data_IF_717984660286
#
_entry.id   IF_717984660286
#
_cell.length_a   1.000
_cell.length_b   1.000
_cell.length_c   1.000
_cell.angle_alpha   90.00
_cell.angle_beta   90.00
_cell.angle_gamma   90.00
#
_symmetry.space_group_name_H-M   'P 1'
#
loop_
_entity.id
_entity.type
_entity.pdbx_description
1 polymer ?
#
# COMPACT_ATOMS: atom_id res chain seq x y z
N UNK A 1 21.88 -20.92 -19.49
CA UNK A 1 22.50 -20.17 -18.99
C UNK A 1 22.05 -18.81 -18.20
N UNK A 2 20.86 -19.00 -17.87
CA UNK A 2 20.04 -17.44 -17.91
C UNK A 2 19.14 -17.46 -16.56
N UNK A 3 19.39 -18.84 -15.33
CA UNK A 3 18.97 -18.75 -14.16
C UNK A 3 19.39 -18.12 -13.21
N UNK A 4 20.65 -17.85 -13.27
CA UNK A 4 21.49 -17.84 -11.84
C UNK A 4 21.61 -16.52 -11.88
N UNK A 5 21.64 -15.15 -12.86
CA UNK A 5 21.03 -14.37 -13.04
C UNK A 5 20.32 -13.34 -12.48
N UNK A 6 18.87 -14.52 -12.80
CA UNK A 6 17.59 -13.65 -12.25
C UNK A 6 17.65 -13.39 -10.45
N UNK A 7 18.41 -14.54 -10.23
CA UNK A 7 17.87 -14.77 -8.64
C UNK A 7 19.31 -14.05 -7.74
N UNK A 8 20.27 -13.34 -8.37
CA UNK A 8 20.91 -12.74 -7.80
C UNK A 8 21.03 -11.36 -7.92
N UNK A 9 20.34 -10.58 -8.57
CA UNK A 9 19.15 -9.58 -8.99
C UNK A 9 17.97 -9.11 -7.54
N UNK A 10 17.22 -10.28 -7.18
CA UNK A 10 16.14 -10.71 -6.63
C UNK A 10 17.10 -10.41 -4.92
N UNK A 11 17.56 -11.47 -4.88
CA UNK A 11 18.49 -11.12 -3.55
C UNK A 11 18.92 -10.23 -2.90
N UNK A 12 19.21 -9.05 -3.84
CA UNK A 12 19.95 -7.78 -3.87
C UNK A 12 18.77 -6.78 -3.43
N UNK A 13 17.43 -6.97 -4.23
CA UNK A 13 16.40 -5.84 -3.47
C UNK A 13 16.00 -6.32 -2.30
N UNK A 14 15.87 -7.66 -1.80
CA UNK A 14 15.10 -8.26 -0.67
C UNK A 14 16.25 -7.58 0.54
N UNK A 15 17.39 -7.91 -0.06
CA UNK A 15 18.34 -7.89 1.35
C UNK A 15 18.20 -5.71 1.64
N UNK A 16 17.90 -4.84 0.55
CA UNK A 16 17.95 -3.36 0.95
C UNK A 16 16.58 -3.04 1.33
N UNK A 17 15.57 -4.17 1.37
CA UNK A 17 14.09 -3.79 2.20
C UNK A 17 14.45 -4.50 3.65
N UNK A 18 15.50 -5.04 4.28
CA UNK A 18 15.40 -5.72 5.54
C UNK A 18 16.44 -4.83 6.28
N UNK A 19 17.49 -4.07 5.62
CA UNK A 19 17.90 -3.42 6.27
C UNK A 19 17.42 -1.67 7.00
N UNK A 20 17.93 -1.76 8.51
CA UNK A 20 17.12 -1.42 9.62
C UNK A 20 15.79 -1.65 10.30
N UNK A 21 14.98 -3.23 10.25
CA UNK A 21 14.16 -4.18 10.55
C UNK A 21 14.91 -5.05 11.75
N UNK A 22 14.69 -5.30 13.16
CA UNK A 22 15.72 -6.13 13.99
C UNK A 22 15.16 -7.37 13.85
N UNK A 23 16.35 -8.49 13.98
CA UNK A 23 16.24 -9.61 13.60
C UNK A 23 15.27 -10.28 14.13
N UNK A 24 14.35 -9.89 14.69
CA UNK A 24 13.29 -10.84 14.97
C UNK A 24 12.11 -10.46 14.40
N UNK A 25 12.18 -9.65 13.59
CA UNK A 25 11.21 -9.04 12.60
C UNK A 25 11.65 -9.82 11.01
N UNK A 26 12.65 -10.06 10.97
CA UNK A 26 13.37 -10.27 9.21
C UNK A 26 12.06 -11.48 8.71
N UNK A 27 12.43 -12.41 9.44
CA UNK A 27 11.96 -13.80 9.24
C UNK A 27 10.24 -13.52 8.82
N UNK A 28 9.37 -12.68 9.95
CA UNK A 28 8.14 -12.69 9.81
C UNK A 28 8.12 -11.49 8.38
N UNK A 29 9.10 -10.46 8.32
CA UNK A 29 8.70 -9.82 7.04
C UNK A 29 9.44 -10.22 5.39
N UNK A 30 9.86 -11.66 5.73
CA UNK A 30 9.64 -12.27 4.12
C UNK A 30 8.88 -13.13 4.14
N UNK A 31 8.65 -13.35 4.92
CA UNK A 31 7.34 -14.43 4.86
C UNK A 31 5.82 -13.43 3.98
N UNK A 32 5.65 -12.81 4.86
CA UNK A 32 4.57 -11.94 4.59
C UNK A 32 4.64 -11.32 3.54
N UNK A 33 5.78 -10.45 2.90
CA UNK A 33 6.49 -10.01 1.90
C UNK A 33 6.38 -10.99 0.60
N UNK A 34 6.96 -11.93 0.67
CA UNK A 34 6.81 -13.28 -0.23
C UNK A 34 4.96 -13.66 -0.78
N UNK A 35 3.95 -13.50 0.58
CA UNK A 35 2.69 -13.83 0.64
C UNK A 35 1.99 -12.73 -0.55
N UNK A 36 2.28 -11.38 -0.14
CA UNK A 36 1.93 -9.87 -0.68
C UNK A 36 2.79 -9.92 -2.30
N UNK A 37 3.79 -10.48 -2.54
CA UNK A 37 4.34 -10.51 -3.81
C UNK A 37 3.32 -11.27 -4.99
N UNK A 38 3.16 -12.81 -3.96
CA UNK A 38 2.77 -13.76 -5.15
C UNK A 38 1.24 -13.44 -5.42
N UNK A 39 0.36 -12.43 -4.69
CA UNK A 39 -0.64 -11.85 -4.53
C UNK A 39 -0.76 -10.69 -5.55
N UNK A 40 0.14 -10.12 -5.84
CA UNK A 40 0.58 -9.21 -6.45
C UNK A 40 0.52 -9.53 -8.14
N UNK A 41 1.72 -10.75 -7.79
CA UNK A 41 1.39 -10.93 -9.32
C UNK A 41 0.42 -11.58 -10.28
N UNK A 42 -0.68 -12.37 -9.39
CA UNK A 42 -1.66 -12.58 -9.95
C UNK A 42 -3.29 -11.91 -10.08
N UNK A 43 -2.98 -10.61 -8.89
CA UNK A 43 -4.07 -9.48 -9.39
C UNK A 43 -3.95 -8.48 -9.37
N UNK A 44 -2.98 -7.63 -9.00
CA UNK A 44 -2.79 -6.50 -8.95
C UNK A 44 -1.37 -6.14 -9.82
N UNK A 45 -1.07 -5.09 -10.30
CA UNK A 45 -0.26 -4.26 -11.03
C UNK A 45 0.99 -4.15 -10.12
N UNK A 46 2.23 -3.45 -10.92
CA UNK A 46 3.34 -3.14 -10.16
C UNK A 46 3.49 -2.21 -9.19
N UNK A 47 2.56 -1.06 -9.63
CA UNK A 47 2.69 0.09 -8.51
C UNK A 47 2.06 -0.29 -7.26
N UNK A 48 0.60 -1.42 -7.57
CA UNK A 48 -0.22 -1.31 -5.97
C UNK A 48 0.50 -2.91 -5.55
N UNK A 49 1.04 -3.39 -6.06
CA UNK A 49 1.97 -4.07 -5.32
C UNK A 49 2.82 -3.41 -4.24
N UNK A 50 4.05 -2.68 -5.48
CA UNK A 50 4.73 -1.44 -4.40
C UNK A 50 4.06 -1.06 -3.39
N UNK A 51 2.90 -0.40 -3.61
CA UNK A 51 2.18 0.45 -2.34
C UNK A 51 1.82 -0.99 -1.00
N UNK A 52 1.26 -1.96 -1.49
CA UNK A 52 1.26 -2.95 -0.34
C UNK A 52 2.63 -3.48 0.46
N UNK A 53 3.79 -3.26 -0.41
CA UNK A 53 4.70 -3.89 0.33
C UNK A 53 6.07 -2.84 0.96
N UNK A 54 5.40 -1.08 0.64
CA UNK A 54 5.31 0.35 1.29
C UNK A 54 4.98 0.13 3.16
N UNK A 55 3.93 -0.41 2.18
CA UNK A 55 2.85 0.01 3.51
C UNK A 55 3.28 -1.67 4.92
N UNK A 56 3.42 -2.71 4.24
CA UNK A 56 3.99 -3.59 5.37
C UNK A 56 5.09 -3.40 5.57
N UNK A 57 5.99 -2.67 5.18
CA UNK A 57 7.16 -2.13 5.79
C UNK A 57 7.28 -0.96 6.52
N UNK A 58 6.06 -0.19 6.54
CA UNK A 58 5.56 0.90 7.30
C UNK A 58 5.52 -0.04 8.92
N UNK A 59 4.59 -1.01 8.80
CA UNK A 59 4.29 -1.88 9.62
C UNK A 59 4.94 -2.33 10.72
N UNK A 60 6.22 -3.02 10.25
CA UNK A 60 7.15 -3.44 10.87
C UNK A 60 8.37 -2.52 11.55
N UNK A 61 8.14 -1.45 10.99
CA UNK A 61 8.96 -0.80 11.37
C UNK A 61 8.36 0.06 12.72
N UNK A 62 7.19 0.26 13.01
CA UNK A 62 5.75 0.21 14.02
C UNK A 62 6.46 -0.26 15.38
N UNK A 63 6.25 0.16 16.65
CA UNK A 63 6.69 -0.55 17.82
C UNK A 63 5.32 -1.04 18.30
N UNK A 64 3.94 -0.13 17.83
CA UNK A 64 3.04 -0.06 18.59
C UNK A 64 2.24 -1.03 17.74
N UNK A 65 2.33 -1.91 16.53
CA UNK A 65 1.87 -2.65 16.03
C UNK A 65 3.07 -4.09 15.88
N UNK A 66 2.97 -5.15 16.84
CA UNK A 66 3.86 -6.09 16.84
C UNK A 66 3.68 -7.41 15.51
N UNK A 67 4.25 -6.88 14.22
CA UNK A 67 3.61 -7.86 13.50
C UNK A 67 4.32 -8.93 13.52
N UNK A 68 5.45 -9.65 14.49
CA UNK A 68 5.47 -11.19 14.97
C UNK A 68 4.36 -12.03 15.40
N UNK A 69 3.26 -11.02 15.71
CA UNK A 69 2.37 -12.14 16.21
C UNK A 69 0.80 -12.25 15.50
N UNK A 70 0.00 -13.00 15.60
CA UNK A 70 -1.23 -13.53 13.96
C UNK A 70 -0.22 -14.31 13.35
N UNK A 71 -1.22 -15.03 12.29
CA UNK A 71 -1.11 -15.21 11.18
C UNK A 71 -0.62 -14.65 10.41
N UNK A 72 0.22 -14.51 9.02
CA UNK A 72 1.22 -14.33 8.26
C UNK A 72 0.26 -13.76 7.16
N UNK A 73 -0.45 -15.00 6.75
CA UNK A 73 -1.83 -14.92 6.17
C UNK A 73 -2.76 -13.89 5.99
N UNK A 74 -3.14 -13.41 7.47
CA UNK A 74 -3.92 -12.63 7.86
C UNK A 74 -3.17 -10.93 7.77
N UNK A 75 -1.43 -11.14 7.82
CA UNK A 75 -1.55 -9.71 7.74
C UNK A 75 -1.42 -9.17 6.11
N UNK A 76 -0.64 -10.40 5.52
CA UNK A 76 -0.98 -10.20 4.54
C UNK A 76 -2.09 -9.59 3.56
N UNK A 77 -3.03 -10.30 3.71
CA UNK A 77 -4.62 -10.21 3.34
C UNK A 77 -5.13 -8.84 3.72
N UNK A 78 -5.04 -8.22 5.18
CA UNK A 78 -5.20 -7.04 5.71
C UNK A 78 -4.63 -5.79 5.13
N UNK A 79 -3.03 -6.13 4.75
CA UNK A 79 -2.29 -5.13 4.02
C UNK A 79 -3.02 -4.63 2.74
N UNK A 80 -3.39 -5.63 1.80
CA UNK A 80 -3.56 -5.58 0.39
C UNK A 80 -5.44 -5.32 0.29
N UNK A 81 -6.02 -5.68 1.54
CA UNK A 81 -7.25 -5.15 1.52
C UNK A 81 -7.32 -3.65 2.15
N UNK A 82 -6.31 -3.06 2.77
CA UNK A 82 -5.92 -1.48 2.97
C UNK A 82 -5.75 -0.80 1.43
N UNK A 83 -4.55 -1.55 0.60
CA UNK A 83 -4.22 -0.92 -0.57
C UNK A 83 -5.24 -0.85 -1.60
N UNK A 84 -6.06 -1.95 -1.59
CA UNK A 84 -7.46 -1.90 -2.08
C UNK A 84 -8.92 -0.74 -1.46
N UNK A 85 -8.85 -0.72 -0.77
CA UNK A 85 -9.80 0.26 -0.43
C UNK A 85 -9.22 1.88 -0.67
N UNK A 86 -7.51 1.91 -0.04
CA UNK A 86 -7.31 3.30 -0.61
C UNK A 86 -7.22 3.53 -2.16
N UNK A 87 -7.14 2.41 -3.05
CA UNK A 87 -7.37 2.84 -4.23
C UNK A 87 -8.57 2.66 -5.04
N UNK A 88 -9.55 2.47 -4.66
CA UNK A 88 -10.96 2.30 -4.84
C UNK A 88 -10.78 0.78 -5.78
N UNK A 89 -10.11 -0.01 -5.32
CA UNK A 89 -9.88 -1.64 -6.33
C UNK A 89 -11.57 -2.07 -6.02
N UNK A 90 -12.19 -2.10 -5.28
CA UNK A 90 -13.46 -2.51 -4.92
C UNK A 90 -14.37 -2.06 -5.82
N UNK A 91 -14.17 -0.98 -6.72
CA UNK A 91 -14.88 -0.16 -7.76
C UNK A 91 -15.03 -1.07 -9.05
N UNK A 92 -16.17 -1.38 -9.94
CA UNK A 92 -16.13 -2.18 -10.57
C UNK A 92 -15.63 -1.47 -12.19
N UNK A 93 -15.78 -0.30 -11.84
CA UNK A 93 -14.70 0.66 -12.74
C UNK A 93 -13.66 1.00 -12.71
N UNK A 94 -13.08 0.29 -12.12
CA UNK A 94 -10.92 0.42 -12.20
C UNK A 94 -10.77 -0.60 -12.66
N UNK A 95 -9.87 -0.16 -13.90
CA UNK A 95 -8.83 -1.09 -14.18
C UNK A 95 -8.34 -2.31 -13.61
N UNK A 96 -7.98 -2.64 -12.46
CA UNK A 96 -8.10 -3.47 -11.22
C UNK A 96 -8.59 -3.06 -10.97
N UNK A 97 -9.92 -4.71 -11.16
CA UNK A 97 -10.79 -4.62 -10.03
C UNK A 97 -10.59 -5.86 -9.04
N UNK A 98 -10.97 -6.04 -7.96
CA UNK A 98 -10.62 -6.54 -6.77
C UNK A 98 -12.35 -6.64 -5.68
N UNK A 99 -12.48 -8.30 -5.30
CA UNK A 99 -13.79 -8.38 -4.54
C UNK A 99 -12.75 -8.57 -3.03
N UNK A 100 -13.52 -8.64 -1.98
CA UNK A 100 -13.04 -8.78 -0.47
C UNK A 100 -12.83 -10.44 -0.41
N UNK A 101 -13.81 -11.04 -1.20
CA UNK A 101 -13.62 -12.70 -1.24
C UNK A 101 -12.59 -12.94 -2.12
N UNK A 102 -12.35 -12.45 -3.31
CA UNK A 102 -10.76 -12.60 -3.64
C UNK A 102 -9.54 -12.89 -2.79
N UNK A 103 -9.51 -11.76 -2.09
CA UNK A 103 -8.35 -11.27 -1.02
C UNK A 103 -8.84 -12.37 0.01
N UNK A 104 -9.41 -13.03 0.37
CA UNK A 104 -9.70 -13.63 1.54
C UNK A 104 -9.73 -15.46 1.18
N UNK A 105 -10.26 -15.69 -0.11
CA UNK A 105 -9.92 -17.20 -0.44
C UNK A 105 -8.30 -17.12 -0.50
N UNK A 106 -7.90 -16.18 -1.25
CA UNK A 106 -6.25 -16.41 -2.06
C UNK A 106 -5.42 -16.64 -0.40
N UNK A 107 -5.66 -16.18 0.50
CA UNK A 107 -4.95 -15.86 1.62
C UNK A 107 -5.34 -16.89 2.87
N UNK A 108 -6.20 -17.39 2.26
CA UNK A 108 -7.07 -18.38 3.37
C UNK A 108 -7.88 -18.13 4.86
N UNK A 109 -8.37 -17.04 5.04
CA UNK A 109 -8.73 -15.78 5.84
C UNK A 109 -10.07 -15.50 6.16
N UNK A 110 -10.64 -15.46 6.95
CA UNK A 110 -11.84 -14.91 7.45
C UNK A 110 -12.09 -13.42 6.99
N UNK A 111 -13.05 -13.30 6.36
CA UNK A 111 -13.80 -11.60 5.74
C UNK A 111 -13.46 -10.39 7.21
N UNK A 112 -13.97 -11.31 8.59
CA UNK A 112 -14.17 -10.62 9.63
C UNK A 112 -12.43 -10.35 10.17
N UNK A 113 -12.00 -11.28 10.25
CA UNK A 113 -10.75 -10.71 11.17
C UNK A 113 -9.65 -9.77 10.27
N UNK A 114 -9.74 -10.36 8.74
CA UNK A 114 -9.09 -8.98 8.02
C UNK A 114 -9.57 -7.18 8.02
N UNK A 115 -10.53 -7.57 8.16
CA UNK A 115 -11.27 -6.18 8.37
C UNK A 115 -11.11 -5.52 9.24
N UNK A 116 -11.18 -6.20 10.91
CA UNK A 116 -10.59 -5.96 12.28
C UNK A 116 -9.35 -5.52 12.27
N UNK A 117 -8.24 -6.05 11.39
CA UNK A 117 -7.16 -5.93 11.24
C UNK A 117 -6.83 -5.15 10.23
N UNK A 118 -7.29 -4.78 9.20
CA UNK A 118 -7.29 -3.46 8.59
C UNK A 118 -7.47 -1.93 9.47
N UNK A 119 -8.84 -2.16 9.58
CA UNK A 119 -9.29 -1.37 10.51
C UNK A 119 -8.28 -0.69 12.11
N UNK A 120 -7.46 -1.54 12.20
CA UNK A 120 -6.07 -1.35 13.37
C UNK A 120 -5.53 -0.97 12.70
N UNK A 121 -4.76 -1.08 11.64
CA UNK A 121 -3.60 -0.47 10.59
C UNK A 121 -4.07 0.72 10.62
N UNK A 122 -5.04 0.76 9.63
CA UNK A 122 -5.18 2.62 9.24
C UNK A 122 -5.61 3.33 10.44
N UNK A 123 -6.27 2.93 11.58
CA UNK A 123 -5.87 4.09 13.06
C UNK A 123 -4.78 4.09 13.84
N UNK A 124 -3.68 3.35 13.45
CA UNK A 124 -2.31 3.23 14.16
C UNK A 124 -1.56 4.02 13.35
N UNK A 125 -1.83 3.90 12.02
CA UNK A 125 -0.83 4.42 10.81
C UNK A 125 -1.48 6.00 10.84
N UNK A 126 -2.57 5.92 11.19
CA UNK A 126 -3.25 7.83 10.98
C UNK A 126 -3.69 7.81 9.47
N UNK A 127 -3.40 6.47 8.70
CA UNK A 127 -3.69 6.73 7.18
C UNK A 127 -4.66 7.62 6.72
N UNK A 128 -4.24 8.74 5.42
CA UNK A 128 -5.37 9.28 4.36
C UNK A 128 -5.55 8.67 3.76
N UNK A 129 -7.21 8.36 4.10
CA UNK A 129 -8.14 7.93 3.11
C UNK A 129 -7.77 8.35 1.40
N UNK A 130 -7.53 7.66 0.19
CA UNK A 130 -7.30 8.15 -0.95
C UNK A 130 -6.11 9.01 -1.12
N UNK A 131 -5.82 9.58 -0.52
CA UNK A 131 -4.39 10.58 -0.52
C UNK A 131 -3.12 10.62 0.14
N UNK A 132 -3.02 9.43 0.71
CA UNK A 132 -1.73 8.88 1.58
C UNK A 132 -0.84 8.75 0.73
N UNK A 133 0.63 9.46 0.26
CA UNK A 133 1.61 9.52 -0.26
C UNK A 133 2.31 8.45 -0.28
N UNK A 134 2.89 7.35 -1.31
CA UNK A 134 3.45 6.22 -1.39
C UNK A 134 2.47 5.03 -1.12
N UNK A 135 1.30 5.04 -0.82
CA UNK A 135 0.00 3.96 -0.83
C UNK A 135 -0.95 4.43 -1.45
N UNK A 136 -1.37 5.23 -2.20
CA UNK A 136 -2.08 5.69 -3.18
C UNK A 136 -1.47 6.01 -4.63
N UNK A 137 -2.10 5.82 -5.83
CA UNK A 137 -1.78 6.50 -7.15
C UNK A 137 -1.86 8.28 -7.05
N UNK A 138 -0.72 8.50 -7.72
CA UNK A 138 -0.83 9.90 -7.65
C UNK A 138 -2.47 10.87 -8.70
N UNK A 139 -2.78 10.46 -9.08
CA UNK A 139 -4.10 11.02 -9.53
C UNK A 139 -4.81 11.17 -8.41
N UNK A 140 -5.23 9.64 -7.39
CA UNK A 140 -6.00 9.93 -6.52
C UNK A 140 -5.56 10.56 -4.76
N UNK A 141 -4.14 10.50 -5.02
CA UNK A 141 -3.25 11.91 -4.14
C UNK A 141 -3.64 13.10 -4.88
N UNK A 142 -3.58 13.63 -5.71
CA UNK A 142 -3.67 15.19 -6.38
C UNK A 142 -5.57 15.06 -6.12
N UNK A 143 -6.15 14.71 -6.68
CA UNK A 143 -7.63 14.48 -6.56
C UNK A 143 -8.28 14.93 -4.83
N UNK A 144 -7.93 14.43 -4.27
CA UNK A 144 -8.28 14.60 -2.67
C UNK A 144 -7.56 15.15 -2.18
N UNK A 145 -6.48 15.85 -2.00
CA UNK A 145 -5.42 16.79 -1.74
C UNK A 145 -6.67 18.25 -2.15
N UNK A 146 -6.73 18.85 -1.30
CA UNK A 146 -7.07 20.68 -1.52
C UNK A 146 -6.06 21.15 -0.83
N UNK A 147 -6.34 22.20 -1.90
CA UNK A 147 -4.95 23.52 -1.40
C UNK A 147 -5.63 24.78 -1.79
N UNK A 148 -5.49 25.65 -0.73
CA UNK A 148 -5.85 26.79 -0.55
C UNK A 148 -5.46 27.86 -1.65
N UNK A 149 -5.90 28.89 -2.30
CA UNK A 149 -5.37 29.37 -3.19
C UNK A 149 -5.03 30.59 -2.43
N UNK A 150 -4.05 31.96 -2.84
CA UNK A 150 -4.05 33.31 -2.49
C UNK A 150 -5.40 33.71 -2.53
N UNK A 151 -6.46 33.64 -3.29
CA UNK A 151 -7.61 34.41 -2.84
C UNK A 151 -8.44 33.56 -1.74
N UNK A 152 -8.02 33.04 -0.81
CA UNK A 152 -8.62 31.83 0.43
C UNK A 152 -9.98 30.99 -0.36
N UNK A 153 -9.91 30.58 -1.32
CA UNK A 153 -10.69 29.21 -2.28
C UNK A 153 -9.99 28.40 -2.06
N UNK A 154 -10.65 27.46 -1.66
CA UNK A 154 -10.16 26.05 -1.45
C UNK A 154 -10.59 24.89 -2.24
N UNK A 155 -9.53 24.28 -3.40
CA UNK A 155 -10.10 23.19 -4.70
C UNK A 155 -9.21 21.93 -4.31
N UNK A 156 -9.32 20.92 -5.19
CA UNK A 156 -8.49 19.83 -5.57
C UNK A 156 -7.36 20.29 -5.89
N UNK A 157 -5.96 19.81 -5.91
CA UNK A 157 -4.88 20.10 -5.92
C UNK A 157 -5.03 19.49 -7.55
N UNK A 158 -5.48 18.84 -8.49
CA UNK A 158 -5.69 18.70 -9.74
C UNK A 158 -6.00 19.68 -10.34
N UNK A 159 -7.56 20.08 -10.01
CA UNK A 159 -8.44 21.03 -10.40
C UNK A 159 -7.39 22.46 -10.64
N UNK A 160 -6.55 23.08 -9.51
CA UNK A 160 -5.40 24.13 -9.37
C UNK A 160 -4.81 23.76 -10.46
N UNK A 161 -4.21 22.62 -10.87
CA UNK A 161 -3.33 22.11 -11.75
C UNK A 161 -3.80 22.39 -13.57
N UNK A 162 -5.16 22.19 -13.67
CA UNK A 162 -5.86 22.43 -14.75
C UNK A 162 -6.29 23.16 -14.89
N UNK A 163 -5.98 24.17 -13.91
CA UNK A 163 -6.29 25.82 -14.58
C UNK A 163 -5.15 26.68 -14.71
N UNK A 164 -4.34 26.38 -14.23
CA UNK A 164 -2.82 26.67 -14.55
C UNK A 164 -2.32 27.94 -12.80
N UNK A 165 -3.58 27.50 -12.08
CA UNK A 165 -3.30 28.18 -10.67
C UNK A 165 -1.94 27.89 -9.93
N UNK A 166 -1.80 26.74 -10.48
CA UNK A 166 0.12 25.90 -10.08
C UNK A 166 0.39 24.91 -10.77
N UNK A 167 1.99 25.01 -10.66
CA UNK A 167 2.47 24.46 -11.34
C UNK A 167 2.27 23.00 -11.54
N UNK A 168 2.94 22.34 -12.29
CA UNK A 168 2.00 20.76 -13.07
C UNK A 168 3.21 19.74 -12.13
N UNK A 169 4.13 20.50 -11.46
CA UNK A 169 4.83 19.76 -10.70
C UNK A 169 4.67 20.02 -9.36
N UNK A 170 3.83 21.07 -8.96
CA UNK A 170 3.44 20.95 -7.45
C UNK A 170 3.03 19.81 -6.92
N UNK A 171 3.82 19.31 -5.66
CA UNK A 171 3.66 18.35 -4.73
C UNK A 171 2.47 18.62 -3.64
N UNK A 172 1.67 17.74 -2.68
CA UNK A 172 0.96 18.02 -1.84
C UNK A 172 1.37 18.64 -0.60
N UNK A 173 1.69 19.42 0.00
CA UNK A 173 2.40 19.93 0.90
C UNK A 173 3.65 21.02 1.07
N UNK A 174 3.64 21.83 -0.43
CA UNK A 174 4.09 23.13 0.00
C UNK A 174 3.50 24.32 0.27
#
# INVERSE_FOLDING_TARGET
MNEIENNSSRIGAESKHISGLAPEKQERFCEVTTSITRFGAAHLDPELTGFALELWKRICRLKRLDCRRGDPNVWAASVTHVIARMNFLFDRSQPVHLTFDTICEFFQVKKTTVGGKASEIERTLRLRQHSEPGLCRSALVETFTMVRLPNGIVVPLDMAKQMGLLPPNATPGT
#
